data_IF_362866296282
#
_entry.id   IF_362866296282
#
_cell.length_a   1.000
_cell.length_b   1.000
_cell.length_c   1.000
_cell.angle_alpha   90.00
_cell.angle_beta   90.00
_cell.angle_gamma   90.00
#
_symmetry.space_group_name_H-M   'P 1'
#
loop_
_entity.id
_entity.type
_entity.pdbx_description
1 polymer ?
#
# COMPACT_ATOMS: atom_id res chain seq x y z
N UNK A 1 -12.63 12.55 -7.31
CA UNK A 1 -12.91 11.34 -6.39
C UNK A 1 -11.22 11.71 -5.57
N UNK A 2 -10.78 11.21 -4.64
CA UNK A 2 -9.96 11.13 -4.00
C UNK A 2 -9.61 9.75 -3.67
N UNK A 3 -8.76 9.33 -4.72
CA UNK A 3 -8.10 8.23 -4.32
C UNK A 3 -7.19 7.83 -3.27
N UNK A 4 -7.28 8.08 -2.08
CA UNK A 4 -6.60 8.11 -1.05
C UNK A 4 -7.27 6.88 -0.38
N UNK A 5 -6.06 5.90 0.10
CA UNK A 5 -6.55 5.20 1.53
C UNK A 5 -5.35 4.83 2.20
N UNK A 6 -5.68 4.36 3.80
CA UNK A 6 -5.10 4.24 4.48
C UNK A 6 -3.78 2.95 3.91
N UNK A 7 -2.80 2.74 4.18
CA UNK A 7 -1.71 1.80 4.19
C UNK A 7 -2.20 0.77 4.74
N UNK A 8 -3.05 0.43 5.93
CA UNK A 8 -3.37 -0.67 6.42
C UNK A 8 -4.78 -1.11 5.71
N UNK A 9 -5.27 -0.35 4.60
CA UNK A 9 -6.30 -1.20 4.09
C UNK A 9 -6.01 -1.32 2.58
N UNK A 10 -4.86 -0.97 2.47
CA UNK A 10 -4.09 -1.60 0.98
C UNK A 10 -4.30 -3.47 0.79
N UNK A 11 -4.24 -3.81 -0.34
CA UNK A 11 -4.72 -5.38 -0.50
C UNK A 11 -3.69 -5.19 -1.57
N UNK A 12 -3.58 -6.71 -1.78
CA UNK A 12 -3.14 -7.17 -3.01
C UNK A 12 -3.57 -6.75 -4.49
N UNK A 13 -3.02 -6.71 -5.70
CA UNK A 13 -3.84 -6.11 -6.61
C UNK A 13 -4.36 -4.43 -6.77
N UNK A 14 -4.10 -3.86 -5.77
CA UNK A 14 -4.15 -2.54 -5.57
C UNK A 14 -2.85 -1.34 -6.36
N UNK A 15 -3.35 -0.27 -6.52
CA UNK A 15 -2.42 0.52 -6.82
C UNK A 15 -1.84 1.48 -6.27
N UNK A 16 -0.85 1.79 -5.72
CA UNK A 16 -0.41 2.61 -5.20
C UNK A 16 0.36 4.04 -5.94
N UNK A 17 0.47 5.02 -5.49
CA UNK A 17 1.52 5.89 -6.27
C UNK A 17 2.81 6.08 -5.60
N UNK A 18 3.60 5.59 -6.11
CA UNK A 18 5.26 5.87 -5.09
C UNK A 18 6.12 6.26 -6.15
N UNK A 19 6.61 7.40 -6.11
CA UNK A 19 7.36 8.42 -6.79
C UNK A 19 6.74 9.35 -7.97
N UNK A 20 5.55 9.12 -8.10
CA UNK A 20 5.02 9.80 -9.30
C UNK A 20 4.47 8.73 -10.16
N UNK A 21 4.53 7.58 -10.09
CA UNK A 21 4.00 6.55 -10.58
C UNK A 21 3.21 5.21 -9.83
N UNK A 22 2.18 5.11 -10.48
CA UNK A 22 1.30 3.97 -10.09
C UNK A 22 1.99 2.44 -10.20
N UNK A 23 2.08 1.96 -8.74
CA UNK A 23 2.59 0.17 -8.91
C UNK A 23 1.98 -0.48 -8.01
N UNK A 24 1.48 -1.70 -8.97
CA UNK A 24 0.51 -2.94 -8.25
C UNK A 24 1.52 -3.39 -6.89
N UNK A 25 0.14 -3.56 -6.07
CA UNK A 25 0.88 -4.06 -4.85
C UNK A 25 0.95 -5.92 -5.31
N UNK A 26 1.70 -6.53 -5.55
CA UNK A 26 2.10 -7.80 -4.91
C UNK A 26 1.44 -8.30 -4.18
N UNK A 27 1.87 -8.26 -2.77
CA UNK A 27 1.47 -9.03 -1.36
C UNK A 27 1.58 -7.77 -0.36
N UNK A 28 0.87 -7.52 1.11
CA UNK A 28 1.06 -7.16 2.18
C UNK A 28 1.42 -7.72 3.14
N UNK A 29 2.76 -7.73 3.90
CA UNK A 29 2.95 -8.56 5.62
C UNK A 29 2.73 -7.63 6.15
N UNK A 30 2.51 -7.69 7.19
CA UNK A 30 1.69 -7.53 8.62
C UNK A 30 3.56 -7.21 9.34
N UNK A 31 4.33 -5.78 9.34
CA UNK A 31 5.61 -5.61 10.12
C UNK A 31 5.33 -5.67 11.53
N UNK A 32 5.18 -6.83 12.25
CA UNK A 32 5.79 -7.29 13.96
C UNK A 32 6.74 -6.08 14.79
N UNK A 33 7.29 -5.85 13.70
CA UNK A 33 9.01 -5.46 14.42
C UNK A 33 8.90 -3.88 15.00
N UNK A 34 7.58 -3.43 15.10
CA UNK A 34 7.36 -2.21 15.55
C UNK A 34 6.44 -2.40 17.02
N UNK A 35 7.02 -2.09 18.35
CA UNK A 35 6.45 -2.14 19.00
C UNK A 35 5.51 -1.18 19.50
N UNK A 36 5.75 -0.25 18.93
CA UNK A 36 4.92 1.71 18.94
C UNK A 36 4.11 2.00 17.77
N UNK A 37 4.30 1.43 17.10
CA UNK A 37 3.32 1.62 16.00
C UNK A 37 3.02 0.39 14.70
N UNK A 38 1.50 0.30 14.93
CA UNK A 38 1.34 -0.68 13.24
C UNK A 38 2.02 -0.74 12.25
N UNK A 39 2.53 -1.50 11.54
CA UNK A 39 3.36 -1.21 10.78
C UNK A 39 2.91 -2.20 9.25
N UNK A 40 3.43 -1.81 8.01
CA UNK A 40 2.77 -2.97 6.75
C UNK A 40 3.77 -2.89 5.99
N UNK A 41 4.13 -3.72 5.37
CA UNK A 41 5.30 -3.98 4.35
C UNK A 41 4.56 -4.25 2.90
N UNK A 42 4.50 -3.09 2.18
CA UNK A 42 3.77 -3.70 0.67
C UNK A 42 4.76 -3.61 -0.23
N UNK A 43 4.86 -4.92 -0.67
CA UNK A 43 5.45 -5.61 -1.59
C UNK A 43 5.40 -5.54 -3.25
N UNK A 44 5.84 -4.90 -4.15
CA UNK A 44 4.81 -4.52 -5.39
C UNK A 44 6.17 -5.43 -5.98
N UNK A 45 5.23 -5.66 -7.74
CA UNK A 45 5.58 -6.21 -8.53
C UNK A 45 6.96 -6.08 -9.75
N UNK A 46 6.68 -4.52 -9.78
CA UNK A 46 8.01 -3.51 -10.08
C UNK A 46 8.93 -2.86 -9.30
N UNK A 47 8.97 -2.77 -8.03
CA UNK A 47 9.38 -1.69 -7.28
C UNK A 47 9.98 -2.55 -6.03
N UNK A 48 10.86 -2.44 -5.31
CA UNK A 48 10.86 -2.79 -4.50
C UNK A 48 9.73 -2.48 -3.00
N UNK A 49 9.94 -3.79 -1.95
CA UNK A 49 9.04 -3.49 -1.10
C UNK A 49 9.32 -2.16 -0.25
N UNK A 50 8.65 -1.44 0.16
CA UNK A 50 8.39 -0.09 1.16
C UNK A 50 7.67 -0.17 2.25
N UNK A 51 8.11 0.12 3.13
CA UNK A 51 7.42 0.28 4.83
C UNK A 51 6.67 1.21 4.74
N UNK A 52 5.37 1.05 5.24
CA UNK A 52 4.83 2.31 6.16
C UNK A 52 3.87 2.06 7.21
N UNK A 53 3.62 3.15 7.52
CA UNK A 53 3.02 3.28 8.74
C UNK A 53 1.29 2.85 8.43
N UNK A 54 0.56 2.13 9.21
CA UNK A 54 -0.26 1.56 9.02
C UNK A 54 -1.61 2.62 9.33
N UNK A 55 -1.79 3.93 9.36
CA UNK A 55 -2.32 5.01 9.74
C UNK A 55 -2.00 5.88 8.36
N UNK A 56 -0.84 5.57 7.60
CA UNK A 56 -0.37 6.85 6.44
C UNK A 56 -1.37 6.60 5.59
N UNK A 57 -1.64 7.45 5.06
CA UNK A 57 -2.29 7.70 3.31
C UNK A 57 -1.63 8.07 2.36
N UNK A 58 -1.98 6.91 1.62
CA UNK A 58 -1.47 6.33 0.39
C UNK A 58 -2.25 7.01 -0.64
N UNK A 59 -1.78 7.56 -2.13
CA UNK A 59 -2.63 8.01 -3.11
C UNK A 59 -2.50 6.19 -3.36
N UNK A 60 -4.01 5.97 -4.01
CA UNK A 60 -3.89 4.72 -4.52
C UNK A 60 -5.60 4.36 -5.36
N UNK A 61 -5.80 3.00 -6.15
CA UNK A 61 -7.08 3.18 -7.03
C UNK A 61 -7.08 1.35 -6.24
N UNK A 62 -8.24 0.80 -5.55
CA UNK A 62 -8.39 0.02 -5.47
C UNK A 62 -8.98 -0.95 -6.28
N UNK A 63 -9.04 -1.59 -6.73
CA UNK A 63 -8.72 -2.86 -7.96
C UNK A 63 -10.15 -2.83 -8.07
N UNK A 64 -11.48 -2.61 -6.90
CA UNK A 64 -12.88 -3.17 -7.06
C UNK A 64 -13.41 -1.94 -8.66
N UNK A 65 -12.44 -1.05 -8.91
CA UNK A 65 -12.90 0.65 -9.61
C UNK A 65 -12.90 0.13 -11.03
N UNK A 66 -11.85 -1.05 -10.99
CA UNK A 66 -11.94 -1.45 -12.75
C UNK A 66 -13.03 -2.43 -13.45
N UNK A 67 -14.16 -2.07 -13.23
CA UNK A 67 -15.23 -3.18 -13.76
C UNK A 67 -16.44 -2.48 -13.87
#
# INVERSE_FOLDING_TARGET
MDDRLMASRVRRGDQVRLRGRLREVKAVRPDQASSRRPTVVLVFKEHPSERFTADTWLWGRDRKRSR
#
